data_IF_048608544610
#
_entry.id   IF_048608544610
#
_cell.length_a   1.000
_cell.length_b   1.000
_cell.length_c   1.000
_cell.angle_alpha   90.00
_cell.angle_beta   90.00
_cell.angle_gamma   90.00
#
_symmetry.space_group_name_H-M   'P 1'
#
loop_
_entity.id
_entity.type
_entity.pdbx_description
1 polymer ?
#
# COMPACT_ATOMS: atom_id res chain seq x y z
N UNK A 1 -5.31 13.34 -26.37
CA UNK A 1 -5.94 13.85 -25.99
C UNK A 1 -7.64 13.41 -24.33
N UNK A 2 -7.74 12.12 -25.03
CA UNK A 2 -8.67 10.90 -24.23
C UNK A 2 -7.52 10.75 -23.55
N UNK A 3 -6.09 9.96 -23.36
CA UNK A 3 -5.74 9.49 -21.86
C UNK A 3 -5.39 10.85 -21.10
N UNK A 4 -4.93 11.62 -21.49
CA UNK A 4 -4.90 12.89 -20.44
C UNK A 4 -6.35 12.90 -19.75
N UNK A 5 -7.27 12.97 -20.52
CA UNK A 5 -8.77 13.18 -19.52
C UNK A 5 -9.05 11.72 -18.71
N UNK A 6 -8.54 10.81 -19.37
CA UNK A 6 -8.64 9.31 -18.55
C UNK A 6 -7.50 9.48 -16.94
N UNK A 7 -6.63 9.84 -17.27
CA UNK A 7 -5.21 10.41 -16.32
C UNK A 7 -6.17 10.99 -15.35
N UNK A 8 -6.62 12.56 -15.65
CA UNK A 8 -7.09 13.30 -14.47
C UNK A 8 -8.64 13.05 -13.95
N UNK A 9 -9.12 12.07 -14.87
CA UNK A 9 -10.32 11.30 -13.82
C UNK A 9 -10.08 10.84 -13.03
N UNK A 10 -9.14 9.71 -13.07
CA UNK A 10 -8.45 9.11 -12.57
C UNK A 10 -7.74 9.56 -11.23
N UNK A 11 -6.95 10.83 -11.35
CA UNK A 11 -6.72 11.23 -9.87
C UNK A 11 -7.95 11.97 -9.57
N UNK A 12 -8.36 12.78 -9.97
CA UNK A 12 -9.68 12.76 -8.89
C UNK A 12 -10.47 12.07 -8.03
N UNK A 13 -10.80 10.71 -8.99
CA UNK A 13 -11.07 9.78 -8.14
C UNK A 13 -10.48 9.01 -7.25
N UNK A 14 -8.92 9.25 -7.14
CA UNK A 14 -8.37 9.02 -5.93
C UNK A 14 -8.23 9.96 -4.69
N UNK A 15 -8.29 11.31 -5.35
CA UNK A 15 -8.41 12.15 -4.50
C UNK A 15 -10.10 12.31 -3.94
N UNK A 16 -10.95 12.04 -4.48
CA UNK A 16 -12.21 11.59 -3.65
C UNK A 16 -12.64 10.72 -2.95
N UNK A 17 -11.81 9.57 -3.20
CA UNK A 17 -11.95 8.40 -2.30
C UNK A 17 -11.15 8.38 -1.16
N UNK A 18 -9.63 8.88 -1.65
CA UNK A 18 -8.58 8.93 -0.15
C UNK A 18 -8.99 9.67 1.05
N UNK A 19 -9.36 10.52 0.50
CA UNK A 19 -9.55 11.74 1.49
C UNK A 19 -10.65 10.94 2.42
N UNK A 20 -12.18 10.91 2.37
CA UNK A 20 -13.18 10.13 3.17
C UNK A 20 -12.61 8.84 3.76
N UNK A 21 -11.90 7.72 2.98
CA UNK A 21 -11.03 6.55 3.34
C UNK A 21 -9.91 6.87 4.02
N UNK A 22 -8.98 7.86 4.42
CA UNK A 22 -7.98 8.20 5.18
C UNK A 22 -8.73 8.66 6.73
N UNK A 23 -9.49 9.59 6.36
CA UNK A 23 -10.28 10.40 7.70
C UNK A 23 -10.75 9.25 8.51
N UNK A 24 -11.52 8.14 8.01
CA UNK A 24 -12.06 6.68 8.76
C UNK A 24 -10.49 5.84 9.00
N UNK A 25 -9.86 5.85 8.37
CA UNK A 25 -8.75 4.86 8.83
C UNK A 25 -7.95 5.86 10.09
N UNK A 26 -8.21 7.21 10.16
CA UNK A 26 -7.51 7.84 10.90
C UNK A 26 -8.30 7.88 12.65
N UNK A 27 -9.85 7.81 12.18
CA UNK A 27 -10.45 7.82 13.50
C UNK A 27 -10.65 6.64 14.10
N UNK A 28 -10.77 5.73 13.16
CA UNK A 28 -11.00 3.62 13.25
C UNK A 28 -9.58 3.33 14.16
N UNK A 29 -8.48 4.12 13.91
CA UNK A 29 -7.02 3.87 14.39
C UNK A 29 -7.29 4.02 16.10
N UNK A 30 -8.05 4.58 16.60
CA UNK A 30 -8.59 4.67 18.06
C UNK A 30 -8.70 3.40 18.32
N UNK A 31 -9.59 2.22 18.12
CA UNK A 31 -10.21 1.28 18.29
C UNK A 31 -9.89 0.20 17.83
N UNK A 32 -9.00 0.13 16.77
CA UNK A 32 -8.78 -1.12 15.83
C UNK A 32 -7.04 -1.15 15.95
N UNK A 33 -7.11 -2.62 15.74
CA UNK A 33 -5.92 -3.38 15.87
C UNK A 33 -5.01 -3.63 14.41
N UNK A 34 -3.68 -2.82 14.63
CA UNK A 34 -2.88 -3.09 13.51
C UNK A 34 -3.13 -3.85 12.19
N UNK A 35 -3.86 -5.00 12.21
CA UNK A 35 -3.92 -5.88 11.47
C UNK A 35 -5.52 -5.19 10.36
N UNK A 36 -6.80 -4.90 11.55
CA UNK A 36 -7.53 -4.94 10.89
C UNK A 36 -7.38 -3.11 10.26
N UNK A 37 -6.81 -2.37 10.28
CA UNK A 37 -6.17 -0.96 9.70
C UNK A 37 -5.54 -1.03 8.94
N UNK A 38 -4.51 -1.96 8.71
CA UNK A 38 -4.19 -2.44 7.60
C UNK A 38 -5.13 -3.12 6.24
N UNK A 39 -5.89 -3.82 6.64
CA UNK A 39 -7.22 -4.18 5.72
C UNK A 39 -8.08 -3.41 5.30
N UNK A 40 -8.49 -2.58 5.99
CA UNK A 40 -9.08 -1.26 5.60
C UNK A 40 -8.34 -0.40 4.78
N UNK A 41 -6.61 -0.25 5.03
CA UNK A 41 -5.76 0.41 3.58
C UNK A 41 -5.86 -0.47 2.32
N UNK A 42 -5.68 -1.46 2.64
CA UNK A 42 -5.87 -2.59 1.44
C UNK A 42 -6.94 -2.62 0.70
N UNK A 43 -8.24 -1.95 1.63
CA UNK A 43 -9.25 -2.49 0.44
C UNK A 43 -9.67 -1.07 0.14
N UNK A 44 -9.10 0.79 0.62
CA UNK A 44 -8.91 1.55 -0.90
C UNK A 44 -7.70 1.30 -1.85
N UNK A 45 -7.02 0.51 -1.70
CA UNK A 45 -6.16 0.07 -2.45
C UNK A 45 -6.42 -1.04 -3.75
N UNK A 46 -7.65 -1.55 -3.05
CA UNK A 46 -8.33 -2.57 -4.45
C UNK A 46 -9.54 -1.47 -4.67
N UNK A 47 -9.95 -0.74 -4.16
CA UNK A 47 -10.59 0.21 -5.08
C UNK A 47 -9.97 0.75 -5.73
N UNK A 48 -8.88 2.10 -5.56
CA UNK A 48 -7.83 2.35 -6.63
C UNK A 48 -7.59 1.88 -7.58
N UNK A 49 -6.84 0.17 -7.14
CA UNK A 49 -6.76 -0.55 -8.52
C UNK A 49 -7.93 -0.83 -9.64
N UNK A 50 -9.21 -1.16 -9.34
CA UNK A 50 -10.61 -1.30 -9.95
C UNK A 50 -10.50 -0.13 -10.71
N UNK A 51 -10.51 1.26 -10.02
CA UNK A 51 -10.77 2.20 -10.24
C UNK A 51 -9.60 3.00 -11.52
N UNK A 52 -8.56 2.23 -11.54
CA UNK A 52 -7.56 2.03 -12.91
C UNK A 52 -8.05 1.34 -14.25
N UNK A 53 -8.39 -0.11 -13.81
CA UNK A 53 -9.41 -0.96 -14.49
C UNK A 53 -10.04 -0.16 -15.08
N UNK A 54 -11.40 0.29 -15.01
CA UNK A 54 -12.15 1.00 -15.37
C UNK A 54 -12.27 2.34 -15.38
N UNK A 55 -11.85 3.16 -15.28
CA UNK A 55 -11.31 4.60 -15.55
C UNK A 55 -10.25 4.57 -16.64
N UNK A 56 -9.19 3.95 -16.82
CA UNK A 56 -8.23 3.98 -17.55
C UNK A 56 -7.37 2.72 -18.65
N UNK A 57 -8.61 1.60 -18.20
CA UNK A 57 -8.35 0.63 -18.92
C UNK A 57 -7.26 -0.52 -18.09
N UNK A 58 -6.75 -0.52 -17.27
CA UNK A 58 -5.79 -1.24 -16.89
C UNK A 58 -6.07 -2.84 -16.76
N UNK A 59 -5.74 -3.70 -17.32
CA UNK A 59 -6.17 -4.98 -16.98
C UNK A 59 -4.63 -5.57 -16.75
N UNK A 60 -4.75 -6.86 -16.01
CA UNK A 60 -3.65 -7.41 -15.14
C UNK A 60 -4.23 -8.74 -15.75
N UNK A 61 -2.99 -9.80 -15.03
CA UNK A 61 -2.90 -11.39 -15.19
C UNK A 61 -2.10 -11.75 -13.92
N UNK A 62 -2.51 -12.65 -12.84
CA UNK A 62 -2.07 -12.87 -12.07
C UNK A 62 -1.39 -14.52 -12.19
N UNK A 63 -0.54 -14.87 -12.11
CA UNK A 63 -0.23 -16.49 -12.13
C UNK A 63 0.89 -16.66 -11.31
N UNK A 64 0.94 -18.30 -10.72
CA UNK A 64 1.94 -18.46 -9.65
C UNK A 64 1.55 -18.31 -7.95
N UNK A 65 0.18 -17.50 -7.93
CA UNK A 65 -0.36 -17.38 -6.79
C UNK A 65 0.07 -18.65 -5.49
N UNK A 66 -0.17 -19.94 -6.37
CA UNK A 66 -0.54 -21.23 -5.48
C UNK A 66 0.85 -21.11 -4.90
N UNK A 67 1.97 -20.83 -5.61
CA UNK A 67 3.65 -20.56 -4.56
C UNK A 67 3.63 -19.82 -3.64
N UNK A 68 2.95 -19.05 -2.97
CA UNK A 68 2.67 -18.29 -1.72
C UNK A 68 2.45 -19.40 -0.55
N UNK A 69 3.56 -19.24 0.29
CA UNK A 69 3.16 -20.08 1.65
C UNK A 69 1.60 -20.07 2.07
N UNK A 70 1.47 -20.97 2.75
CA UNK A 70 -0.18 -21.19 3.13
C UNK A 70 -0.11 -21.16 4.39
N UNK A 71 1.29 -21.10 5.09
CA UNK A 71 1.47 -20.92 6.74
C UNK A 71 1.49 -19.66 6.72
N UNK A 72 0.53 -19.13 7.81
CA UNK A 72 0.96 -17.92 8.12
C UNK A 72 1.76 -17.35 9.10
N UNK A 73 2.06 -18.55 9.76
CA UNK A 73 3.31 -18.00 11.09
C UNK A 73 4.91 -18.05 9.91
N UNK A 74 4.98 -18.39 8.50
CA UNK A 74 6.51 -18.28 7.49
C UNK A 74 6.26 -17.16 7.38
N UNK A 75 7.35 -16.67 7.63
CA UNK A 75 8.02 -15.32 7.03
C UNK A 75 8.36 -15.43 5.28
N UNK A 76 7.78 -14.53 4.89
CA UNK A 76 8.21 -14.42 3.40
C UNK A 76 8.47 -12.76 3.05
N UNK A 77 9.76 -12.74 2.20
CA UNK A 77 10.15 -11.73 1.22
C UNK A 77 9.67 -11.61 -0.29
N UNK A 78 8.75 -10.60 -0.62
CA UNK A 78 8.38 -10.74 -1.59
C UNK A 78 9.25 -9.44 -2.39
N UNK A 79 10.25 -10.28 -3.24
CA UNK A 79 11.26 -9.83 -3.99
C UNK A 79 10.44 -9.41 -5.27
N UNK A 80 10.04 -8.07 -5.57
CA UNK A 80 9.79 -7.63 -6.94
C UNK A 80 10.88 -6.57 -7.92
N UNK A 81 10.52 -6.35 -9.33
CA UNK A 81 10.92 -5.24 -9.62
C UNK A 81 10.09 -4.22 -9.83
N UNK A 82 10.46 -3.23 -9.53
CA UNK A 82 9.81 -1.87 -9.71
C UNK A 82 9.69 -1.43 -10.62
N UNK A 83 8.62 -1.79 -11.37
CA UNK A 83 8.34 -0.86 -12.77
C UNK A 83 7.55 0.11 -12.84
N UNK A 84 6.29 0.43 -11.76
CA UNK A 84 5.46 1.22 -11.77
C UNK A 84 4.96 1.42 -10.75
N UNK A 85 4.34 2.71 -9.99
CA UNK A 85 3.31 2.35 -9.14
C UNK A 85 2.21 1.48 -8.89
N UNK A 86 1.86 0.86 -10.08
CA UNK A 86 0.79 0.16 -9.60
C UNK A 86 1.12 -0.96 -9.02
N UNK A 87 2.56 -2.03 -8.89
CA UNK A 87 2.35 -2.86 -8.04
C UNK A 87 2.32 -2.45 -6.30
N UNK A 88 2.79 -1.51 -5.72
CA UNK A 88 2.44 -0.95 -4.97
C UNK A 88 1.07 -0.84 -4.49
N UNK A 89 0.19 -0.92 -5.51
CA UNK A 89 -1.20 -0.69 -4.97
C UNK A 89 -1.60 -2.04 -5.08
N UNK A 90 -1.13 -2.63 -5.95
CA UNK A 90 -1.63 -4.48 -6.40
C UNK A 90 -1.62 -5.38 -5.08
N UNK A 91 0.17 -5.47 -4.81
CA UNK A 91 0.02 -6.33 -4.19
C UNK A 91 -0.61 -6.56 -2.73
N UNK A 92 -0.66 -5.36 -1.82
CA UNK A 92 -1.83 -5.19 -0.50
C UNK A 92 -3.17 -5.71 -1.14
N UNK A 93 -3.94 -5.28 -2.46
CA UNK A 93 -4.98 -6.07 -3.06
C UNK A 93 -4.82 -7.27 -3.29
N UNK A 94 -3.58 -8.06 -3.58
CA UNK A 94 -3.63 -9.51 -3.73
C UNK A 94 -3.25 -10.09 -2.91
N UNK A 95 -1.73 -9.66 -1.95
CA UNK A 95 -1.80 -10.54 -1.27
C UNK A 95 -2.57 -11.25 0.11
N UNK A 96 -2.84 -12.46 0.55
CA UNK A 96 -3.31 -12.78 1.41
C UNK A 96 -3.20 -12.64 3.13
N UNK A 97 -2.13 -11.87 3.13
CA UNK A 97 -1.76 -11.27 4.72
C UNK A 97 -1.50 -9.91 4.56
N UNK A 98 -1.22 -9.30 5.38
CA UNK A 98 -0.65 -7.93 5.63
C UNK A 98 1.10 -8.15 5.24
N UNK A 99 1.09 -6.87 4.49
CA UNK A 99 3.01 -6.53 4.03
C UNK A 99 3.26 -5.33 4.45
N UNK A 100 4.36 -5.51 4.90
CA UNK A 100 5.28 -4.68 5.64
C UNK A 100 6.29 -4.19 4.29
N UNK A 101 5.88 -2.36 3.60
CA UNK A 101 6.54 -1.79 2.83
C UNK A 101 8.00 -1.28 3.48
N UNK A 102 9.14 -1.21 2.65
CA UNK A 102 10.20 -0.45 3.15
C UNK A 102 9.82 1.07 2.43
N UNK A 103 9.17 2.11 2.80
CA UNK A 103 9.01 3.47 1.84
C UNK A 103 9.61 4.70 2.29
N UNK A 104 9.62 5.63 1.77
CA UNK A 104 10.02 7.13 2.42
C UNK A 104 9.23 8.15 3.18
N UNK A 105 10.05 8.01 4.42
CA UNK A 105 9.42 9.04 5.35
C UNK A 105 8.28 9.85 4.94
N UNK A 106 8.64 10.89 3.77
CA UNK A 106 7.87 12.20 3.76
C UNK A 106 6.73 11.59 2.96
N UNK A 107 6.62 10.14 2.39
CA UNK A 107 5.08 10.19 2.40
C UNK A 107 3.98 9.95 3.71
N UNK A 108 4.68 9.70 4.55
CA UNK A 108 3.50 10.19 5.95
C UNK A 108 3.37 11.50 6.17
N UNK A 109 3.92 12.31 5.87
CA UNK A 109 3.66 14.21 5.35
C UNK A 109 2.31 14.37 4.36
N UNK A 110 1.66 13.35 3.13
CA UNK A 110 0.92 13.40 2.43
C UNK A 110 -0.69 13.32 3.40
N UNK A 111 -1.32 14.67 3.14
CA UNK A 111 -2.40 14.20 4.37
C UNK A 111 -3.46 13.00 3.57
N UNK A 112 -4.09 12.83 4.65
CA UNK A 112 -5.01 11.23 4.16
C UNK A 112 -4.32 10.29 4.39
N UNK A 113 -3.89 9.97 3.11
CA UNK A 113 -2.75 8.77 2.62
C UNK A 113 -2.16 8.21 3.69
N UNK A 114 -1.18 9.56 3.88
CA UNK A 114 0.24 9.48 4.65
C UNK A 114 -0.21 9.38 6.22
N UNK A 115 -1.44 9.79 6.97
CA UNK A 115 -1.58 9.98 7.72
C UNK A 115 -2.40 8.30 8.01
N UNK A 116 -3.16 7.84 7.21
CA UNK A 116 -3.40 6.32 7.54
C UNK A 116 -2.36 5.25 7.32
N UNK A 117 -1.09 5.73 6.62
CA UNK A 117 0.16 4.78 6.25
C UNK A 117 0.56 5.20 7.91
N UNK A 118 0.94 6.20 8.35
CA UNK A 118 1.59 6.65 9.57
C UNK A 118 0.71 5.56 10.64
N UNK A 119 -0.56 4.85 10.76
CA UNK A 119 -1.35 4.01 11.44
C UNK A 119 -0.45 2.70 11.37
N UNK A 120 -0.29 2.58 10.12
CA UNK A 120 0.75 0.87 9.87
C UNK A 120 1.56 0.92 10.25
N UNK A 121 2.15 -0.84 10.76
CA UNK A 121 3.13 -1.26 10.95
C UNK A 121 4.30 -1.65 10.19
N UNK A 122 4.36 -0.28 9.01
CA UNK A 122 5.16 -0.23 8.17
C UNK A 122 6.76 0.14 8.40
N UNK A 123 7.60 0.01 7.49
CA UNK A 123 8.93 0.28 8.18
C UNK A 123 9.26 1.30 6.85
N UNK A 124 9.74 2.66 7.61
CA UNK A 124 9.79 4.15 6.73
C UNK A 124 11.51 4.21 7.17
N UNK A 125 11.98 4.43 6.05
CA UNK A 125 13.36 4.75 6.28
C UNK A 125 13.62 6.35 5.52
N UNK A 126 14.88 7.12 6.39
CA UNK A 126 14.99 8.25 5.97
C UNK A 126 16.45 8.15 5.23
N UNK A 127 16.49 8.42 3.62
CA UNK A 127 17.10 7.86 2.22
C UNK A 127 18.32 8.57 2.94
N UNK A 128 18.47 10.25 3.58
CA UNK A 128 19.32 10.40 3.67
C UNK A 128 20.43 9.57 4.86
N UNK A 129 19.85 8.56 5.36
CA UNK A 129 20.83 8.27 6.36
C UNK A 129 20.59 6.35 5.96
N UNK A 130 21.35 6.09 4.60
CA UNK A 130 20.98 5.02 3.93
C UNK A 130 21.83 3.61 4.76
N UNK A 131 22.94 3.96 5.68
CA UNK A 131 23.71 3.00 6.32
C UNK A 131 22.68 2.64 7.51
N UNK A 132 22.27 3.24 8.22
CA UNK A 132 20.99 2.87 9.30
C UNK A 132 19.91 2.03 8.91
N UNK A 133 19.40 2.04 7.71
CA UNK A 133 18.00 1.76 6.83
C UNK A 133 18.32 0.35 6.90
N UNK A 134 19.25 -0.62 7.03
CA UNK A 134 19.40 -2.17 7.19
C UNK A 134 18.78 -2.55 9.08
N UNK A 135 19.70 -1.71 9.17
CA UNK A 135 19.31 -1.95 11.06
C UNK A 135 18.43 -2.02 11.00
N UNK A 136 17.80 -0.20 10.80
CA UNK A 136 16.20 -0.23 11.02
C UNK A 136 15.31 -1.74 10.62
N UNK A 137 15.07 -2.19 9.75
CA UNK A 137 14.97 -3.83 8.75
C UNK A 137 15.03 -4.52 9.35
N UNK A 138 16.36 -5.00 10.32
CA UNK A 138 16.35 -6.20 11.02
C UNK A 138 15.78 -5.98 12.06
N UNK A 139 16.08 -4.67 13.07
CA UNK A 139 15.12 -4.47 13.92
C UNK A 139 13.74 -4.61 14.20
N UNK A 140 13.02 -3.95 13.05
CA UNK A 140 11.55 -4.02 13.25
C UNK A 140 10.95 -5.40 12.30
N UNK A 141 11.69 -5.84 12.13
CA UNK A 141 11.07 -7.59 11.07
C UNK A 141 11.04 -8.67 12.50
N UNK A 142 12.09 -8.35 13.61
CA UNK A 142 11.69 -8.95 14.40
C UNK A 142 10.60 -9.51 15.26
N UNK A 143 10.08 -7.89 14.89
CA UNK A 143 8.45 -7.95 16.02
C UNK A 143 7.51 -8.68 14.66
#
# INVERSE_FOLDING_TARGET
>A
MLIALRSILFVLYLIVTVVPWGTAVVVCSLFLNSTQLYWMCANWLRVAIWGARLICGVRWRVRGMEHLPTDKAQSVILLSKHQSTWETFAYPMLMPRPLAYVFKRELIYIPFFGWSMARLDMIHIDRSKRSEAWNKVAAQGRR
#
